data_IF_917048847558
#
_entry.id   IF_917048847558
#
_cell.length_a   1.000
_cell.length_b   1.000
_cell.length_c   1.000
_cell.angle_alpha   90.00
_cell.angle_beta   90.00
_cell.angle_gamma   90.00
#
_symmetry.space_group_name_H-M   'P 1'
#
loop_
_entity.id
_entity.type
_entity.pdbx_description
1 polymer ?
#
# COMPACT_ATOMS: atom_id res chain seq x y z
N UNK A 1 67.29 -38.62 -23.46
CA UNK A 1 66.93 -37.14 -23.72
C UNK A 1 65.68 -37.69 -23.38
N UNK A 2 64.70 -37.68 -22.54
CA UNK A 2 63.26 -37.65 -22.42
C UNK A 2 62.74 -36.82 -22.50
N UNK A 3 61.47 -36.54 -22.84
CA UNK A 3 60.90 -35.12 -23.71
C UNK A 3 59.40 -35.58 -22.84
N UNK A 4 58.97 -34.76 -22.04
CA UNK A 4 57.58 -34.37 -21.15
C UNK A 4 56.66 -33.95 -21.98
N UNK A 5 55.77 -34.47 -21.82
CA UNK A 5 54.18 -34.09 -22.11
C UNK A 5 53.53 -32.87 -22.12
N UNK A 6 53.45 -32.02 -22.70
CA UNK A 6 52.71 -30.35 -22.01
C UNK A 6 51.47 -30.90 -21.96
N UNK A 7 50.59 -30.80 -20.61
CA UNK A 7 49.31 -31.12 -20.65
C UNK A 7 48.48 -29.49 -20.62
N UNK A 8 48.07 -29.73 -21.88
CA UNK A 8 47.30 -28.17 -22.02
C UNK A 8 45.76 -28.50 -21.01
N UNK A 9 45.55 -27.42 -20.59
CA UNK A 9 44.48 -27.12 -19.49
C UNK A 9 43.41 -26.27 -20.77
N UNK A 10 42.45 -26.91 -20.77
CA UNK A 10 41.52 -26.35 -21.49
C UNK A 10 39.99 -25.37 -20.72
N UNK A 11 39.65 -24.22 -20.39
CA UNK A 11 38.67 -24.05 -19.36
C UNK A 11 37.28 -24.33 -19.70
N UNK A 12 36.74 -25.14 -18.46
CA UNK A 12 35.12 -25.57 -18.60
C UNK A 12 34.70 -23.95 -19.27
N UNK A 13 33.60 -24.08 -20.12
CA UNK A 13 32.41 -23.17 -20.68
C UNK A 13 30.81 -23.75 -19.59
N UNK A 14 30.91 -23.01 -18.84
CA UNK A 14 30.15 -22.59 -17.84
C UNK A 14 28.67 -22.58 -18.53
N UNK A 15 27.76 -22.97 -18.95
CA UNK A 15 26.56 -23.00 -19.37
C UNK A 15 25.54 -22.27 -18.72
N UNK A 16 25.67 -21.15 -18.66
CA UNK A 16 24.42 -19.91 -17.93
C UNK A 16 23.63 -20.50 -18.73
N UNK A 17 22.08 -21.57 -17.70
CA UNK A 17 20.78 -21.61 -17.82
C UNK A 17 20.28 -19.80 -17.91
N UNK A 18 19.01 -20.10 -18.60
CA UNK A 18 18.27 -18.76 -19.30
C UNK A 18 17.31 -18.18 -17.83
N UNK A 19 17.41 -17.26 -17.33
CA UNK A 19 16.03 -16.39 -16.49
C UNK A 19 15.01 -17.04 -17.01
N UNK A 20 14.45 -17.84 -16.33
CA UNK A 20 12.71 -17.80 -15.84
C UNK A 20 11.98 -16.12 -16.22
N UNK A 21 11.39 -16.02 -17.53
CA UNK A 21 10.94 -15.08 -17.42
C UNK A 21 9.43 -14.84 -16.83
N UNK A 22 9.20 -14.43 -15.75
CA UNK A 22 8.36 -13.37 -15.03
C UNK A 22 7.15 -13.51 -15.54
N UNK A 23 6.62 -13.99 -15.88
CA UNK A 23 5.62 -13.44 -16.78
C UNK A 23 4.46 -14.36 -15.81
N UNK A 24 3.26 -13.58 -15.53
CA UNK A 24 2.09 -14.27 -14.59
C UNK A 24 2.09 -14.33 -13.02
N UNK A 25 1.50 -13.24 -12.16
CA UNK A 25 0.58 -13.77 -11.33
C UNK A 25 -0.31 -12.85 -10.96
N UNK A 26 -1.31 -12.73 -12.21
CA UNK A 26 -2.56 -11.92 -11.80
C UNK A 26 -3.19 -13.26 -11.91
N UNK A 27 -3.91 -12.83 -10.10
CA UNK A 27 -5.34 -14.17 -10.04
C UNK A 27 -5.56 -15.76 -9.96
N UNK A 28 -4.40 -16.09 -9.48
CA UNK A 28 -4.46 -17.68 -8.29
C UNK A 28 -5.05 -17.37 -6.83
N UNK A 29 -5.83 -17.88 -6.17
CA UNK A 29 -5.94 -18.10 -4.92
C UNK A 29 -4.65 -18.60 -4.57
N UNK A 30 -4.01 -17.75 -3.32
CA UNK A 30 -3.22 -18.51 -2.43
C UNK A 30 -3.26 -19.70 -1.98
N UNK A 31 -2.61 -20.85 -2.41
CA UNK A 31 -3.38 -22.12 -1.52
C UNK A 31 -2.97 -22.01 -0.25
N UNK A 32 -4.12 -21.98 0.84
CA UNK A 32 -3.75 -22.11 1.45
C UNK A 32 -3.25 -23.21 2.75
N UNK A 33 -2.10 -22.70 3.17
CA UNK A 33 -0.81 -23.94 3.91
C UNK A 33 -1.94 -24.30 4.90
N UNK A 34 -2.41 -25.45 5.34
CA UNK A 34 -2.51 -25.54 6.66
C UNK A 34 -2.23 -25.29 8.06
N UNK A 35 -0.86 -24.81 8.07
CA UNK A 35 -0.55 -23.73 9.22
C UNK A 35 -1.08 -22.41 9.08
N UNK A 36 -1.47 -21.79 7.89
CA UNK A 36 -2.22 -20.95 8.09
C UNK A 36 -4.10 -21.00 8.55
N UNK A 37 -4.82 -22.06 7.89
CA UNK A 37 -5.28 -22.21 8.66
C UNK A 37 -5.61 -22.57 9.75
N UNK A 38 -4.98 -23.17 10.46
CA UNK A 38 -4.88 -23.22 11.93
C UNK A 38 -4.67 -21.77 12.87
N UNK A 39 -4.00 -21.02 12.30
CA UNK A 39 -3.53 -19.52 12.71
C UNK A 39 -5.18 -18.99 12.71
N UNK A 40 -5.59 -19.16 11.60
CA UNK A 40 -7.24 -17.99 11.56
C UNK A 40 -8.12 -19.21 12.41
N UNK A 41 -8.16 -20.45 12.53
CA UNK A 41 -8.85 -21.03 13.92
C UNK A 41 -8.70 -20.23 15.34
N UNK A 42 -7.64 -20.55 15.42
CA UNK A 42 -6.88 -19.86 16.54
C UNK A 42 -7.29 -18.39 16.89
N UNK A 43 -7.25 -17.46 16.01
CA UNK A 43 -7.80 -16.00 15.43
C UNK A 43 -9.10 -15.48 16.06
N UNK A 44 -10.18 -16.80 15.26
CA UNK A 44 -11.29 -16.63 15.45
C UNK A 44 -11.81 -17.13 16.98
N UNK A 45 -11.27 -18.39 17.14
CA UNK A 45 -11.49 -18.55 18.90
C UNK A 45 -11.00 -17.36 19.80
N UNK A 46 -10.41 -16.84 19.57
CA UNK A 46 -9.60 -15.91 20.18
C UNK A 46 -10.45 -14.38 20.52
N UNK A 47 -10.99 -13.94 18.49
CA UNK A 47 -11.93 -13.14 18.64
C UNK A 47 -13.56 -13.08 19.01
N UNK A 48 -13.98 -14.32 19.14
CA UNK A 48 -15.01 -15.27 19.13
C UNK A 48 -15.10 -14.87 20.79
N UNK A 49 -14.26 -14.62 21.77
CA UNK A 49 -14.47 -14.36 23.38
C UNK A 49 -15.01 -12.87 23.69
N UNK A 50 -15.09 -11.94 22.05
CA UNK A 50 -15.25 -10.58 22.51
C UNK A 50 -16.61 -9.99 21.45
N UNK A 51 -17.24 -9.13 22.16
CA UNK A 51 -18.29 -8.70 21.61
C UNK A 51 -19.03 -7.91 20.94
N UNK A 52 -17.71 -7.25 20.75
CA UNK A 52 -17.30 -5.82 19.88
C UNK A 52 -15.43 -6.21 19.49
N UNK A 53 -15.29 -5.46 18.54
CA UNK A 53 -13.75 -5.71 17.48
C UNK A 53 -13.53 -4.30 17.07
N UNK A 54 -12.77 -3.85 18.18
CA UNK A 54 -12.56 -2.34 17.60
C UNK A 54 -10.82 -2.45 16.57
N UNK A 55 -10.59 -2.20 15.62
CA UNK A 55 -9.13 -1.69 14.57
C UNK A 55 -8.94 -0.25 14.86
N UNK A 56 -7.73 0.03 15.55
CA UNK A 56 -6.97 0.97 15.94
C UNK A 56 -6.08 1.82 15.01
N UNK A 57 -5.73 2.75 14.35
CA UNK A 57 -4.95 3.08 13.13
C UNK A 57 -3.64 3.89 13.40
N UNK A 58 -2.80 3.72 13.99
CA UNK A 58 -1.88 4.48 13.95
C UNK A 58 -1.34 5.54 12.91
N UNK A 59 -1.07 7.21 13.10
CA UNK A 59 -0.62 7.58 12.35
C UNK A 59 0.81 7.10 11.72
N UNK A 60 2.01 7.79 11.16
CA UNK A 60 3.01 7.46 10.35
C UNK A 60 3.16 7.71 8.83
N UNK A 61 2.72 8.81 8.34
CA UNK A 61 2.91 8.27 6.66
C UNK A 61 2.51 7.32 6.23
N UNK A 62 3.70 6.71 5.34
CA UNK A 62 3.57 5.70 4.20
C UNK A 62 3.22 4.22 4.93
N UNK A 63 3.53 4.10 6.59
CA UNK A 63 3.14 2.93 7.24
C UNK A 63 1.81 2.38 6.92
N UNK A 64 0.62 3.27 6.22
CA UNK A 64 -0.53 3.24 5.95
C UNK A 64 -1.16 2.07 5.00
N UNK A 65 -0.08 2.09 4.19
CA UNK A 65 -0.14 1.11 3.22
C UNK A 65 -0.13 -0.44 3.81
N UNK A 66 1.21 -0.20 4.59
CA UNK A 66 1.23 -1.52 5.65
C UNK A 66 -0.39 -2.14 6.49
N UNK A 67 -0.80 -1.01 6.72
CA UNK A 67 -2.34 -0.99 7.86
C UNK A 67 -3.41 -1.60 6.80
N UNK A 68 -3.10 -1.21 5.28
CA UNK A 68 -4.28 -1.58 3.93
C UNK A 68 -3.99 -3.04 4.26
N UNK A 69 -2.79 -3.88 4.14
CA UNK A 69 -2.63 -5.26 3.94
C UNK A 69 -3.05 -5.39 5.08
N UNK A 70 -3.04 -5.81 6.54
CA UNK A 70 -3.43 -6.07 7.79
C UNK A 70 -4.97 -6.06 7.95
N UNK A 71 -5.70 -5.28 7.21
CA UNK A 71 -6.68 -4.90 6.64
C UNK A 71 -7.33 -5.92 5.82
N UNK A 72 -6.79 -6.33 4.46
CA UNK A 72 -7.05 -7.10 3.54
C UNK A 72 -6.58 -8.59 3.78
N UNK A 73 -5.84 -9.05 5.15
CA UNK A 73 -5.68 -10.24 5.79
C UNK A 73 -6.64 -10.39 6.96
N UNK A 74 -7.20 -9.30 7.43
CA UNK A 74 -8.69 -9.84 8.65
C UNK A 74 -9.39 -9.68 7.71
N UNK A 75 -10.24 -8.97 6.65
CA UNK A 75 -10.86 -9.45 5.77
C UNK A 75 -11.12 -10.80 5.09
N UNK A 76 -10.34 -11.21 5.03
CA UNK A 76 -10.17 -12.71 4.31
C UNK A 76 -10.07 -13.40 5.36
N UNK A 77 -9.49 -13.20 6.27
CA UNK A 77 -9.68 -14.05 7.26
C UNK A 77 -10.92 -14.07 8.24
N UNK A 78 -12.09 -13.56 7.72
CA UNK A 78 -13.33 -13.25 7.90
C UNK A 78 -13.75 -12.67 9.57
N UNK A 79 -12.95 -11.55 9.84
CA UNK A 79 -12.56 -11.13 11.24
C UNK A 79 -13.86 -9.77 10.97
N UNK A 80 -14.71 -9.74 11.65
CA UNK A 80 -15.32 -9.14 11.45
C UNK A 80 -15.07 -7.73 12.28
N UNK A 81 -14.65 -6.41 11.50
CA UNK A 81 -14.38 -4.95 12.53
C UNK A 81 -15.71 -4.37 12.56
N UNK A 82 -16.14 -4.15 14.18
CA UNK A 82 -17.26 -3.38 14.59
C UNK A 82 -17.19 -1.96 14.61
N UNK A 83 -15.37 -1.53 14.98
CA UNK A 83 -15.05 -0.21 14.82
C UNK A 83 -13.83 0.21 14.26
N UNK A 84 -14.00 1.25 13.80
CA UNK A 84 -12.38 1.71 13.15
C UNK A 84 -12.18 3.12 13.84
N UNK A 85 -11.47 3.66 14.14
CA UNK A 85 -10.24 4.90 14.85
C UNK A 85 -9.04 4.85 14.04
N UNK A 86 -8.43 6.35 13.97
CA UNK A 86 -7.18 6.66 13.06
C UNK A 86 -6.76 7.92 13.48
N UNK A 87 -6.08 8.22 13.22
CA UNK A 87 -4.98 9.23 12.93
C UNK A 87 -4.19 9.68 12.43
N UNK A 88 -4.06 10.52 11.84
CA UNK A 88 -3.18 11.36 10.42
C UNK A 88 -3.61 10.39 9.49
N UNK A 89 -2.81 9.56 9.15
CA UNK A 89 -2.55 8.63 7.71
C UNK A 89 -3.53 7.38 8.15
N UNK A 90 -4.11 7.14 9.34
CA UNK A 90 -4.70 5.88 9.99
C UNK A 90 -6.08 6.98 9.90
N UNK A 91 -6.28 7.88 9.91
CA UNK A 91 -7.61 8.43 9.58
C UNK A 91 -8.43 7.95 8.28
N UNK A 92 -7.32 8.14 7.20
CA UNK A 92 -7.81 8.29 5.75
C UNK A 92 -8.19 6.54 6.07
N UNK A 93 -7.28 5.87 5.94
CA UNK A 93 -7.34 4.26 6.08
C UNK A 93 -8.70 3.88 6.63
N UNK A 94 -9.29 4.53 8.02
CA UNK A 94 -10.14 4.70 9.06
C UNK A 94 -11.26 4.70 7.73
N UNK A 95 -10.96 6.03 7.20
CA UNK A 95 -12.48 6.67 6.61
C UNK A 95 -12.91 5.64 5.24
N UNK A 96 -11.61 4.84 4.86
CA UNK A 96 -12.26 4.23 3.81
C UNK A 96 -12.65 2.92 4.19
N UNK A 97 -12.26 2.00 5.26
CA UNK A 97 -12.99 1.11 5.97
C UNK A 97 -14.82 1.25 5.76
N UNK A 98 -14.27 2.58 7.00
CA UNK A 98 -16.12 2.68 7.37
C UNK A 98 -16.85 3.45 6.14
N UNK A 99 -16.44 3.89 5.37
CA UNK A 99 -16.95 4.48 4.15
C UNK A 99 -17.57 3.62 3.00
N UNK A 100 -16.81 2.73 3.21
CA UNK A 100 -17.32 1.70 2.03
C UNK A 100 -18.18 0.36 2.77
N UNK A 101 -18.83 -0.20 1.75
CA UNK A 101 -19.45 -1.30 2.13
C UNK A 101 -18.22 -2.83 2.82
N UNK A 102 -18.33 -3.84 2.87
CA UNK A 102 -17.11 -4.74 3.51
C UNK A 102 -16.84 -5.25 1.94
N UNK A 103 -17.74 -5.25 1.15
CA UNK A 103 -17.04 -6.02 -0.38
C UNK A 103 -16.07 -5.10 -1.25
N UNK A 104 -16.10 -3.84 -1.22
CA UNK A 104 -15.34 -2.70 -1.79
C UNK A 104 -13.97 -1.88 -0.59
N UNK A 105 -14.06 -2.58 0.54
CA UNK A 105 -13.26 -1.96 1.42
C UNK A 105 -11.73 -2.23 0.94
N UNK A 106 -11.56 -3.01 0.58
CA UNK A 106 -10.14 -3.73 -0.12
C UNK A 106 -9.72 -3.02 -1.37
N UNK A 107 -11.06 -3.40 -2.09
CA UNK A 107 -10.27 -2.56 -3.01
C UNK A 107 -9.82 -1.08 -3.30
N UNK A 108 -11.33 -0.42 -2.40
CA UNK A 108 -10.86 0.90 -1.56
C UNK A 108 -9.46 1.45 -1.57
N UNK A 109 -8.76 0.46 -0.48
CA UNK A 109 -7.71 0.55 0.17
C UNK A 109 -6.50 0.73 -0.70
N UNK A 110 -6.39 -0.31 -1.54
CA UNK A 110 -5.54 -0.89 -3.19
C UNK A 110 -5.44 0.23 -3.70
N UNK A 111 -6.85 0.86 -4.45
CA UNK A 111 -6.69 1.59 -4.76
C UNK A 111 -6.49 3.00 -4.62
N UNK A 112 -6.44 3.37 -3.23
CA UNK A 112 -5.64 4.46 -2.63
C UNK A 112 -4.59 4.75 -2.93
N UNK A 113 -4.05 4.09 -1.79
CA UNK A 113 -2.86 3.77 -2.06
C UNK A 113 -1.86 3.20 -3.08
N UNK A 114 -2.67 2.44 -4.43
CA UNK A 114 -1.88 2.42 -5.64
C UNK A 114 -1.56 4.11 -6.71
N UNK A 115 -2.84 4.96 -6.20
CA UNK A 115 -2.50 6.14 -6.48
C UNK A 115 -1.96 7.28 -5.82
N UNK A 116 -2.05 7.21 -4.56
CA UNK A 116 -0.87 7.95 -3.74
C UNK A 116 0.80 7.68 -3.68
N UNK A 117 1.16 6.02 -4.38
CA UNK A 117 2.27 5.99 -4.13
C UNK A 117 2.86 5.98 -5.46
N UNK A 118 2.21 6.85 -6.34
CA UNK A 118 2.82 7.17 -7.93
C UNK A 118 3.24 8.42 -7.90
N UNK A 119 4.08 8.70 -8.65
CA UNK A 119 5.24 10.00 -9.07
C UNK A 119 3.94 10.89 -9.42
N UNK A 120 3.65 12.03 -8.99
CA UNK A 120 2.86 13.18 -9.10
C UNK A 120 3.32 13.77 -10.70
N UNK A 121 4.31 14.18 -11.07
CA UNK A 121 4.92 14.99 -11.99
C UNK A 121 5.78 14.39 -12.82
N UNK A 122 7.32 14.47 -12.18
CA UNK A 122 8.69 13.98 -12.92
C UNK A 122 8.21 12.10 -13.30
N UNK A 123 9.03 11.87 -14.55
CA UNK A 123 9.34 10.79 -14.82
C UNK A 123 9.42 9.47 -13.73
N UNK A 124 8.98 8.16 -13.83
CA UNK A 124 9.20 7.45 -12.21
C UNK A 124 10.96 7.03 -12.75
N UNK A 125 11.03 7.19 -11.07
CA UNK A 125 12.23 7.14 -10.61
C UNK A 125 12.86 5.71 -10.93
N UNK A 126 13.95 5.33 -10.76
CA UNK A 126 15.10 3.95 -11.13
C UNK A 126 13.62 2.98 -10.42
N UNK A 127 13.62 3.24 -9.36
CA UNK A 127 13.00 2.02 -8.33
C UNK A 127 12.04 1.73 -8.75
N UNK A 128 10.65 2.52 -9.55
CA UNK A 128 9.74 1.84 -9.95
C UNK A 128 9.97 0.93 -11.58
N UNK A 129 10.85 1.71 -11.74
CA UNK A 129 11.33 0.41 -13.00
C UNK A 129 11.71 -0.85 -12.94
N UNK A 130 12.81 -0.91 -11.82
CA UNK A 130 13.33 -2.46 -11.73
C UNK A 130 12.72 -3.18 -10.01
N UNK A 131 11.90 -4.10 -10.32
CA UNK A 131 11.76 -5.37 -9.87
C UNK A 131 12.25 -5.58 -8.64
N UNK A 132 13.82 -5.15 -8.73
CA UNK A 132 15.12 -5.75 -7.73
C UNK A 132 15.39 -4.25 -6.94
N UNK A 133 14.33 -3.56 -6.75
CA UNK A 133 14.87 -2.40 -6.12
C UNK A 133 15.06 -2.45 -4.36
N UNK A 134 14.22 -3.18 -4.24
CA UNK A 134 14.07 -3.20 -2.44
C UNK A 134 15.56 -4.23 -2.14
N UNK A 135 15.90 -4.72 -3.13
CA UNK A 135 17.54 -5.85 -3.23
C UNK A 135 18.65 -5.11 -3.06
N UNK A 136 18.77 -3.50 -3.43
CA UNK A 136 19.57 -2.66 -3.53
C UNK A 136 20.63 -2.58 -2.50
N UNK A 137 21.79 -2.21 -2.73
CA UNK A 137 22.55 -1.74 -1.46
C UNK A 137 22.03 -0.82 -0.40
N UNK A 138 22.31 -1.08 0.92
CA UNK A 138 21.40 0.22 1.90
C UNK A 138 21.78 1.29 1.32
N UNK A 139 23.07 1.87 1.30
CA UNK A 139 23.16 3.36 0.86
C UNK A 139 22.75 3.69 -0.60
N UNK A 140 22.02 3.07 -1.41
CA UNK A 140 21.73 3.27 -2.65
C UNK A 140 20.19 3.54 -2.18
N UNK A 141 19.43 2.82 -1.33
CA UNK A 141 18.24 2.70 -0.91
C UNK A 141 17.84 3.86 -0.31
N UNK A 142 18.87 4.48 0.75
CA UNK A 142 18.43 5.42 1.60
C UNK A 142 18.99 6.75 0.64
N UNK A 143 19.83 6.65 -0.27
CA UNK A 143 19.75 8.15 -1.19
C UNK A 143 18.85 7.97 -2.04
N UNK A 144 17.59 6.84 -2.20
CA UNK A 144 16.52 7.39 -3.02
C UNK A 144 15.53 7.30 -2.10
N UNK A 145 15.43 7.14 -1.08
CA UNK A 145 14.15 7.36 0.06
C UNK A 145 14.78 9.18 0.69
N UNK A 146 15.63 9.40 0.33
CA UNK A 146 16.04 11.24 0.64
C UNK A 146 15.39 11.92 -1.22
N UNK A 147 15.93 11.32 -2.38
CA UNK A 147 15.25 11.98 -3.10
C UNK A 147 13.64 11.96 -3.53
N UNK A 148 13.09 10.61 -3.14
CA UNK A 148 11.42 11.19 -2.58
C UNK A 148 10.94 11.52 -1.63
N UNK A 149 11.86 11.99 -0.80
CA UNK A 149 11.39 13.03 0.32
C UNK A 149 11.64 14.24 -0.58
N UNK A 150 12.59 14.58 -0.92
CA UNK A 150 12.89 16.07 -1.92
C UNK A 150 11.65 16.22 -2.93
N UNK A 151 11.25 15.04 -3.38
CA UNK A 151 10.29 15.20 -4.58
C UNK A 151 8.66 15.51 -3.67
N UNK A 152 8.66 15.04 -3.19
CA UNK A 152 7.47 14.91 -2.20
C UNK A 152 7.57 16.53 -1.76
N UNK A 153 7.89 17.07 -1.08
CA UNK A 153 8.12 18.38 -1.24
C UNK A 153 8.36 19.27 -2.11
N UNK A 154 8.70 19.14 -3.44
CA UNK A 154 8.53 19.61 -4.46
C UNK A 154 7.58 20.11 -5.49
N UNK A 155 7.08 18.46 -5.68
CA UNK A 155 5.86 18.12 -6.52
C UNK A 155 5.00 17.80 -6.16
N UNK A 156 4.96 17.20 -4.49
CA UNK A 156 3.61 16.96 -3.83
C UNK A 156 3.37 15.62 -3.68
N UNK A 157 2.87 15.07 -3.81
CA UNK A 157 2.02 13.91 -3.95
C UNK A 157 0.74 13.18 -4.63
N UNK A 158 0.79 12.76 -5.22
CA UNK A 158 -0.75 12.52 -6.84
C UNK A 158 -1.76 11.93 -6.31
N UNK A 159 -2.75 12.93 -6.09
CA UNK A 159 -4.45 12.74 -5.66
C UNK A 159 -3.67 12.70 -4.07
N UNK A 160 -3.20 13.38 -3.47
CA UNK A 160 -2.76 13.37 -2.13
C UNK A 160 -3.25 15.22 -1.69
N UNK A 161 -1.80 16.04 -1.64
CA UNK A 161 -1.34 17.24 -1.52
C UNK A 161 -0.64 17.41 -2.93
N UNK A 162 -0.46 18.92 -3.10
CA UNK A 162 0.72 19.66 -3.81
C UNK A 162 1.27 21.01 -3.51
N UNK A 163 2.33 21.64 -3.32
CA UNK A 163 2.77 22.88 -3.31
C UNK A 163 1.39 23.66 -4.23
N UNK A 164 1.14 24.97 -2.73
CA UNK A 164 0.61 25.78 -4.07
C UNK A 164 1.63 26.73 -4.59
N UNK A 165 1.53 27.36 -5.99
CA UNK A 165 2.14 28.21 -6.70
C UNK A 165 2.54 29.61 -6.63
N UNK A 166 1.48 30.01 -5.47
CA UNK A 166 1.59 31.66 -5.33
C UNK A 166 1.59 31.92 -4.26
N UNK A 167 2.62 31.26 -3.49
CA UNK A 167 2.95 30.88 -2.00
C UNK A 167 3.16 32.44 -1.48
N UNK A 168 4.63 32.54 -2.47
CA UNK A 168 5.28 33.55 -1.92
C UNK A 168 4.57 35.34 -1.94
N UNK A 169 3.33 35.19 -3.00
CA UNK A 169 2.38 36.32 -3.72
C UNK A 169 1.24 36.38 -2.32
N UNK A 170 0.68 35.79 -1.53
CA UNK A 170 -0.15 35.66 -0.67
C UNK A 170 -0.06 36.20 0.59
N UNK A 171 -0.21 37.16 1.20
CA UNK A 171 -0.43 38.09 2.17
C UNK A 171 -1.17 37.55 3.65
N UNK A 172 -1.87 36.49 3.03
CA UNK A 172 -2.17 35.65 4.23
C UNK A 172 -1.98 34.28 4.39
N UNK A 173 -0.47 33.63 4.26
CA UNK A 173 -0.65 31.91 4.22
C UNK A 173 -0.65 31.57 5.32
N UNK A 174 -1.73 30.83 4.97
CA UNK A 174 -2.47 29.79 5.90
C UNK A 174 -1.78 28.02 5.78
N UNK A 175 -1.03 27.58 4.49
CA UNK A 175 -0.59 26.66 4.17
C UNK A 175 0.26 26.80 3.10
N UNK A 176 1.03 25.60 3.32
CA UNK A 176 2.50 25.23 2.14
C UNK A 176 1.97 24.68 0.93
N UNK A 177 0.61 23.37 1.40
CA UNK A 177 0.17 22.62 0.56
C UNK A 177 -0.99 22.89 0.59
N UNK A 178 -1.73 22.61 -0.98
CA UNK A 178 -3.14 22.17 -0.84
C UNK A 178 -3.49 20.75 -1.01
N UNK A 179 -4.14 20.81 -0.43
CA UNK A 179 -5.06 18.96 -0.06
C UNK A 179 -6.58 18.85 -1.05
N UNK A 180 -6.83 19.91 -1.95
CA UNK A 180 -7.90 19.29 -2.47
C UNK A 180 -7.75 18.41 -3.29
N UNK A 181 -6.75 18.00 -3.94
CA UNK A 181 -6.27 16.87 -4.71
C UNK A 181 -6.79 15.07 -3.32
N UNK A 182 -6.46 15.13 -1.88
CA UNK A 182 -6.78 14.09 -1.33
C UNK A 182 -8.26 13.63 -1.62
N UNK A 183 -9.31 15.09 -1.23
CA UNK A 183 -10.38 15.08 -1.00
C UNK A 183 -11.00 14.41 -2.00
N UNK A 184 -10.74 15.13 -3.63
CA UNK A 184 -11.19 14.35 -4.70
C UNK A 184 -10.57 13.33 -4.72
N UNK A 185 -9.82 12.49 -4.55
CA UNK A 185 -9.82 10.96 -4.28
C UNK A 185 -10.36 10.20 -3.38
N UNK A 186 -10.62 10.63 -2.16
CA UNK A 186 -11.47 10.06 -1.00
C UNK A 186 -13.31 9.90 -2.37
N UNK A 187 -13.17 11.29 -2.59
CA UNK A 187 -14.92 11.11 -2.83
C UNK A 187 -15.29 10.47 -4.04
N UNK A 188 -14.27 9.92 -4.72
CA UNK A 188 -13.99 9.22 -5.63
C UNK A 188 -14.05 7.92 -5.25
N UNK A 189 -13.47 7.32 -4.70
CA UNK A 189 -13.85 6.31 -3.88
C UNK A 189 -14.94 5.83 -2.66
N UNK A 190 -15.39 7.22 -2.18
CA UNK A 190 -16.61 7.20 -1.57
C UNK A 190 -17.78 6.63 -2.31
N UNK A 191 -18.05 5.36 -1.81
CA UNK A 191 -19.49 5.12 -3.37
C UNK A 191 -20.52 6.35 -3.37
N UNK A 192 -20.42 6.17 -4.66
CA UNK A 192 -21.47 7.25 -5.49
C UNK A 192 -22.63 6.67 -4.98
N UNK A 193 -23.35 6.20 -4.34
CA UNK A 193 -24.39 5.22 -3.66
C UNK A 193 -24.88 6.17 -2.63
N UNK A 194 -24.54 7.12 -2.28
CA UNK A 194 -25.29 8.09 -1.13
C UNK A 194 -25.56 9.61 -1.56
N UNK A 195 -26.29 9.16 -3.11
CA UNK A 195 -27.04 10.18 -3.74
C UNK A 195 -28.09 10.74 -2.62
N UNK A 196 -28.31 10.11 -2.00
CA UNK A 196 -29.53 10.56 -0.63
C UNK A 196 -28.86 10.09 0.91
N UNK A 197 -28.30 11.31 1.32
CA UNK A 197 -27.92 11.00 3.24
C UNK A 197 -28.70 9.98 3.90
N UNK A 198 -30.23 9.38 3.17
CA UNK A 198 -30.58 8.68 4.33
C UNK A 198 -30.16 6.71 4.27
N UNK A 199 -29.65 6.51 3.39
CA UNK A 199 -28.68 5.78 3.05
C UNK A 199 -27.72 5.13 4.03
N UNK A 200 -26.77 5.82 3.82
CA UNK A 200 -26.09 6.14 4.96
C UNK A 200 -25.70 5.02 6.35
N UNK A 201 -26.73 6.09 6.59
CA UNK A 201 -27.41 5.44 8.02
C UNK A 201 -28.40 3.72 8.25
N UNK A 202 -28.18 3.49 7.21
CA UNK A 202 -28.83 1.78 6.82
C UNK A 202 -27.91 1.14 6.91
N UNK A 203 -26.77 1.59 6.46
CA UNK A 203 -25.86 0.02 5.82
C UNK A 203 -25.06 0.11 7.38
N UNK A 204 -25.46 0.20 8.45
CA UNK A 204 -25.02 0.32 9.84
C UNK A 204 -25.84 -0.45 10.18
N UNK A 205 -25.98 -1.94 10.43
CA UNK A 205 -27.10 -2.77 11.76
C UNK A 205 -27.11 -1.71 12.67
N UNK A 206 -28.02 -0.86 13.11
CA UNK A 206 -27.88 -0.24 14.29
C UNK A 206 -28.82 -1.49 15.39
N UNK A 207 -27.61 -1.74 16.52
CA UNK A 207 -27.76 -2.43 17.29
C UNK A 207 -28.69 -1.75 18.36
N UNK A 208 -29.23 -2.40 18.67
CA UNK A 208 -30.31 -1.64 20.12
C UNK A 208 -29.22 -1.17 21.61
#
# INVERSE_FOLDING_TARGET
MARTPTRTHTPARTERAPARTAAARAGAPARTTPAAAAATDLLHQHVAQYGEIALVLQGGGALGAYQGGIYEALDAAAVRIDRVAGISIGSINAALIAGNPPAQRVKALREFWHRVTRQPLLPPSPWELFEDALEWPAPLREWQGHIEGLRAIMEGQRGFFHPRPNLLQSPHFTSFYDTAPLRATLEAWWISSCSTTARCASAWPRSM
#
